data_IF_578984832823
#
_entry.id   IF_578984832823
#
_cell.length_a   1.000
_cell.length_b   1.000
_cell.length_c   1.000
_cell.angle_alpha   90.00
_cell.angle_beta   90.00
_cell.angle_gamma   90.00
#
_symmetry.space_group_name_H-M   'P 1'
#
loop_
_entity.id
_entity.type
_entity.pdbx_description
1 polymer ?
#
# COMPACT_ATOMS: atom_id res chain seq x y z
N UNK A 1 -8.39 -23.69 -35.62
CA UNK A 1 -7.67 -24.44 -35.77
C UNK A 1 -7.09 -24.57 -34.53
N UNK A 2 -7.47 -25.47 -33.29
CA UNK A 2 -6.86 -25.87 -32.25
C UNK A 2 -5.63 -26.29 -32.22
N UNK A 3 -4.43 -25.74 -32.16
CA UNK A 3 -3.34 -26.47 -31.82
C UNK A 3 -3.35 -26.81 -30.29
N UNK A 4 -3.55 -28.54 -29.98
CA UNK A 4 -3.32 -28.79 -28.82
C UNK A 4 -2.02 -28.80 -28.57
N UNK A 5 -1.58 -27.78 -27.49
CA UNK A 5 -0.62 -28.21 -26.99
C UNK A 5 -0.03 -29.23 -26.11
N UNK A 6 0.64 -30.19 -26.79
CA UNK A 6 1.30 -31.27 -26.36
C UNK A 6 1.66 -31.22 -24.46
N UNK A 7 0.72 -31.69 -23.81
CA UNK A 7 1.10 -31.89 -22.45
C UNK A 7 2.02 -32.87 -21.81
N UNK A 8 3.02 -33.34 -23.00
CA UNK A 8 3.87 -34.50 -21.58
C UNK A 8 5.10 -33.64 -21.60
N UNK A 9 5.73 -32.79 -21.25
CA UNK A 9 6.39 -31.97 -20.76
C UNK A 9 6.18 -32.67 -19.10
N UNK A 10 6.42 -33.06 -18.64
CA UNK A 10 6.46 -33.27 -17.30
C UNK A 10 7.31 -31.83 -16.73
N UNK A 11 6.42 -30.87 -16.23
CA UNK A 11 6.80 -30.02 -15.44
C UNK A 11 7.93 -30.52 -14.38
N UNK A 12 9.44 -30.21 -14.31
CA UNK A 12 10.19 -30.32 -13.51
C UNK A 12 9.59 -30.03 -12.03
N UNK A 13 9.09 -30.75 -11.15
CA UNK A 13 8.84 -29.53 -9.47
C UNK A 13 9.71 -28.76 -9.34
N UNK A 14 8.55 -28.40 -8.65
CA UNK A 14 9.44 -26.79 -8.02
C UNK A 14 8.96 -26.53 -6.42
N UNK A 15 9.90 -26.06 -5.62
CA UNK A 15 9.41 -26.19 -4.20
C UNK A 15 10.55 -24.55 -3.78
N UNK A 16 10.35 -24.25 -2.48
CA UNK A 16 10.40 -23.07 -1.97
C UNK A 16 12.31 -23.45 -2.46
N UNK A 17 13.22 -24.20 -2.79
CA UNK A 17 14.53 -24.29 -2.75
C UNK A 17 14.58 -23.64 -4.30
N UNK A 18 13.85 -23.56 -5.05
CA UNK A 18 13.94 -23.55 -6.46
C UNK A 18 13.58 -21.80 -6.66
N UNK A 19 13.52 -21.35 -5.66
CA UNK A 19 13.53 -20.07 -5.49
C UNK A 19 14.84 -19.64 -5.34
N UNK A 20 15.61 -20.26 -4.27
CA UNK A 20 17.02 -19.62 -4.07
C UNK A 20 17.73 -19.97 -4.96
N UNK A 21 17.60 -20.86 -6.32
CA UNK A 21 18.18 -21.05 -7.35
C UNK A 21 17.82 -20.70 -8.88
N UNK A 22 17.24 -19.57 -8.56
CA UNK A 22 16.45 -18.76 -9.59
C UNK A 22 16.25 -17.50 -9.89
N UNK A 23 15.83 -17.00 -8.68
CA UNK A 23 15.32 -15.56 -8.05
C UNK A 23 16.99 -15.11 -7.53
N UNK A 24 16.79 -13.98 -8.01
CA UNK A 24 17.60 -12.36 -7.82
C UNK A 24 17.38 -12.70 -5.90
N UNK A 25 18.31 -12.68 -4.85
CA UNK A 25 18.06 -13.13 -3.48
C UNK A 25 17.86 -11.77 -2.79
N UNK A 26 16.76 -10.54 -3.42
CA UNK A 26 16.36 -9.80 -2.32
C UNK A 26 15.06 -9.77 -2.14
N UNK A 27 15.17 -11.29 -1.60
CA UNK A 27 13.90 -11.55 -0.28
C UNK A 27 14.24 -12.70 -0.08
N UNK A 28 13.51 -12.76 1.46
CA UNK A 28 13.61 -13.93 2.37
C UNK A 28 12.04 -14.70 2.23
N UNK A 29 11.50 -15.03 1.38
CA UNK A 29 10.33 -15.87 1.65
C UNK A 29 10.21 -17.00 2.11
N UNK A 30 9.17 -17.32 3.33
CA UNK A 30 8.29 -18.18 4.14
C UNK A 30 8.68 -19.43 3.10
N UNK A 31 8.95 -20.56 4.34
CA UNK A 31 8.80 -22.11 4.11
C UNK A 31 7.88 -22.55 2.94
N UNK A 32 6.53 -22.16 2.91
CA UNK A 32 5.16 -22.43 2.22
C UNK A 32 5.35 -21.94 1.03
N UNK A 33 4.72 -22.58 0.12
CA UNK A 33 4.60 -22.55 -1.04
C UNK A 33 2.99 -22.09 -1.61
N UNK A 34 2.51 -21.31 -1.32
CA UNK A 34 1.13 -21.16 -1.46
C UNK A 34 0.84 -21.24 -3.42
N UNK A 35 -0.28 -22.17 -2.91
CA UNK A 35 -0.69 -22.73 -4.60
C UNK A 35 -2.10 -22.73 -4.98
N UNK A 36 -3.26 -22.02 -3.81
CA UNK A 36 -4.61 -21.49 -3.94
C UNK A 36 -5.01 -20.47 -2.72
N UNK A 37 -5.89 -19.58 -3.31
CA UNK A 37 -6.49 -18.82 -2.26
C UNK A 37 -8.15 -18.49 -2.63
N UNK A 38 -8.88 -17.90 -1.67
CA UNK A 38 -9.75 -17.94 -1.82
C UNK A 38 -10.44 -17.19 -0.65
N UNK A 39 -11.13 -15.75 -0.83
CA UNK A 39 -11.34 -14.76 0.48
C UNK A 39 -9.94 -14.74 0.93
N UNK A 40 -9.82 -15.07 2.28
CA UNK A 40 -8.75 -14.73 3.45
C UNK A 40 -8.14 -16.50 3.49
N UNK A 41 -8.58 -17.07 2.90
CA UNK A 41 -8.38 -18.48 2.78
C UNK A 41 -6.85 -18.93 1.94
N UNK A 42 -5.77 -19.34 2.43
CA UNK A 42 -4.67 -20.26 1.39
C UNK A 42 -4.47 -21.43 1.78
N UNK A 43 -4.14 -21.85 0.69
CA UNK A 43 -3.44 -23.59 0.79
C UNK A 43 -2.42 -23.43 0.38
N UNK A 44 -0.88 -24.35 0.71
CA UNK A 44 0.24 -24.37 0.36
C UNK A 44 0.49 -25.51 -0.72
N UNK A 45 1.75 -26.25 -1.42
CA UNK A 45 1.50 -27.29 -2.32
C UNK A 45 1.52 -28.23 -1.20
N UNK A 46 1.75 -28.63 0.17
CA UNK A 46 1.27 -29.33 0.87
C UNK A 46 -0.42 -30.17 1.36
N UNK A 47 -1.00 -28.91 0.98
CA UNK A 47 -2.48 -28.53 1.22
C UNK A 47 -2.51 -27.98 2.84
N UNK A 48 -1.45 -27.68 3.28
CA UNK A 48 -1.79 -27.00 4.52
C UNK A 48 -2.62 -25.78 3.76
N UNK A 49 -3.31 -25.05 5.51
CA UNK A 49 -4.06 -24.19 5.33
C UNK A 49 -3.99 -23.22 6.29
N UNK A 50 -3.60 -21.97 5.55
CA UNK A 50 -3.44 -20.63 6.14
C UNK A 50 -4.60 -19.22 5.84
N UNK A 51 -5.14 -18.68 7.44
CA UNK A 51 -5.63 -17.72 7.40
C UNK A 51 -4.65 -16.50 7.13
N UNK A 52 -4.82 -15.55 5.81
CA UNK A 52 -4.61 -14.43 5.41
C UNK A 52 -4.83 -13.00 6.03
N UNK A 53 -3.81 -12.96 7.19
CA UNK A 53 -4.06 -11.26 7.70
C UNK A 53 -2.99 -10.17 7.32
N UNK A 54 -2.02 -10.95 5.98
CA UNK A 54 -1.14 -9.99 5.45
C UNK A 54 -1.87 -9.01 3.76
N UNK A 55 -3.37 -9.90 3.48
CA UNK A 55 -3.98 -9.59 1.98
C UNK A 55 -2.72 -8.49 1.04
N UNK A 56 -1.26 -9.71 0.98
CA UNK A 56 0.00 -9.65 0.28
C UNK A 56 0.22 -8.10 0.76
N UNK A 57 0.77 -7.38 1.63
CA UNK A 57 1.11 -6.29 1.89
C UNK A 57 -0.07 -4.97 1.83
N UNK A 58 -1.28 -5.40 2.47
CA UNK A 58 -2.57 -4.70 1.96
C UNK A 58 -3.16 -4.35 0.78
N UNK A 59 -3.01 -5.62 -0.15
CA UNK A 59 -2.99 -5.19 -1.55
C UNK A 59 -4.51 -6.21 -2.00
N UNK A 60 -4.72 -7.17 -1.36
CA UNK A 60 -5.92 -7.96 -1.30
C UNK A 60 -6.68 -7.50 -1.19
N UNK A 61 -7.31 -6.37 -0.66
CA UNK A 61 -8.35 -5.69 -0.05
C UNK A 61 -9.91 -6.35 -0.41
N UNK A 62 -10.48 -7.08 -1.21
CA UNK A 62 -11.86 -8.19 -1.23
C UNK A 62 -11.16 -9.50 -1.34
N UNK A 63 -9.53 -9.80 -1.03
CA UNK A 63 -9.32 -11.03 -1.11
C UNK A 63 -9.04 -11.86 -1.90
N UNK A 64 -8.61 -13.09 -1.61
CA UNK A 64 -8.03 -13.75 -3.37
C UNK A 64 -9.42 -14.80 -3.90
N UNK A 65 -8.80 -14.46 -5.11
CA UNK A 65 -10.12 -14.84 -6.22
C UNK A 65 -11.66 -14.38 -5.85
N UNK A 66 -11.60 -12.97 -5.60
CA UNK A 66 -12.94 -12.43 -5.67
C UNK A 66 -13.86 -12.85 -6.67
N UNK A 67 -15.28 -13.29 -6.58
CA UNK A 67 -15.61 -13.80 -7.63
C UNK A 67 -16.07 -12.54 -8.83
N UNK A 68 -16.75 -11.47 -8.15
CA UNK A 68 -16.61 -10.01 -9.38
C UNK A 68 -15.35 -9.81 -9.97
N UNK A 69 -14.30 -9.81 -8.96
CA UNK A 69 -13.20 -9.29 -10.49
C UNK A 69 -12.81 -10.81 -11.21
N UNK A 70 -12.90 -11.97 -10.77
CA UNK A 70 -12.44 -13.06 -11.48
C UNK A 70 -14.01 -13.04 -12.76
N UNK A 71 -14.83 -12.88 -12.52
CA UNK A 71 -15.80 -12.80 -13.52
C UNK A 71 -15.37 -11.77 -14.78
N UNK A 72 -15.20 -10.13 -14.08
CA UNK A 72 -15.02 -8.90 -15.17
C UNK A 72 -13.42 -9.35 -15.75
N UNK A 73 -12.52 -9.79 -15.40
CA UNK A 73 -11.24 -10.27 -15.97
C UNK A 73 -11.23 -11.12 -16.90
N UNK A 74 -12.10 -12.35 -16.66
CA UNK A 74 -12.51 -13.57 -17.88
C UNK A 74 -13.28 -12.82 -19.08
N UNK A 75 -14.20 -11.99 -18.63
CA UNK A 75 -14.93 -11.04 -19.70
C UNK A 75 -14.11 -10.57 -20.70
N UNK A 76 -13.57 -9.58 -19.59
CA UNK A 76 -11.79 -8.67 -20.91
C UNK A 76 -11.27 -9.49 -21.41
N UNK A 77 -10.52 -10.28 -20.52
CA UNK A 77 -9.53 -11.41 -21.42
C UNK A 77 -10.25 -11.87 -22.81
N UNK A 78 -11.22 -11.89 -23.15
CA UNK A 78 -11.36 -12.29 -24.50
C UNK A 78 -11.87 -11.44 -25.58
N UNK A 79 -11.82 -9.44 -24.43
CA UNK A 79 -11.69 -8.63 -25.49
C UNK A 79 -10.47 -8.22 -25.95
N UNK A 80 -9.71 -7.19 -25.03
CA UNK A 80 -8.65 -6.43 -25.08
C UNK A 80 -7.86 -6.79 -24.12
N UNK A 81 -6.52 -6.82 -24.28
CA UNK A 81 -5.50 -6.65 -23.42
C UNK A 81 -4.60 -5.68 -23.11
N UNK A 82 -3.81 -5.06 -24.23
CA UNK A 82 -3.31 -4.02 -24.44
C UNK A 82 -3.14 -3.36 -25.54
N UNK A 83 -3.36 -2.11 -25.28
CA UNK A 83 -3.16 -0.85 -25.97
C UNK A 83 -1.85 0.39 -26.37
N UNK A 84 -0.93 0.82 -26.84
CA UNK A 84 -0.30 2.07 -26.41
C UNK A 84 -1.26 2.98 -26.33
N UNK A 85 -0.69 3.77 -25.37
CA UNK A 85 -0.64 5.26 -24.67
C UNK A 85 -1.04 6.12 -26.23
N UNK A 86 -0.64 5.65 -27.50
CA UNK A 86 -1.40 6.32 -28.52
C UNK A 86 -2.70 6.59 -29.04
N UNK A 87 -3.26 5.42 -28.24
CA UNK A 87 -4.64 5.12 -28.41
C UNK A 87 -5.07 4.99 -26.97
N UNK A 88 -6.94 5.74 -26.66
CA UNK A 88 -7.23 5.31 -25.55
C UNK A 88 -8.23 4.36 -25.84
N UNK A 89 -8.93 3.22 -24.42
CA UNK A 89 -9.74 2.56 -24.31
C UNK A 89 -10.59 2.59 -23.06
N UNK A 90 -11.71 2.28 -23.23
CA UNK A 90 -13.36 2.46 -22.67
C UNK A 90 -12.94 2.21 -21.35
N UNK A 91 -12.24 0.77 -20.74
CA UNK A 91 -11.93 0.81 -19.48
C UNK A 91 -11.18 1.93 -18.33
N UNK A 92 -10.67 2.45 -19.02
CA UNK A 92 -9.13 3.31 -18.53
C UNK A 92 -9.64 4.65 -18.22
N UNK A 93 -11.07 5.14 -19.43
CA UNK A 93 -11.65 6.08 -19.42
C UNK A 93 -13.36 6.03 -18.16
N UNK A 94 -13.47 4.80 -18.24
CA UNK A 94 -14.64 4.74 -17.10
C UNK A 94 -13.94 4.59 -15.95
N UNK A 95 -12.46 3.97 -15.56
CA UNK A 95 -12.09 4.28 -14.76
C UNK A 95 -11.21 5.61 -13.69
N UNK A 96 -10.75 6.58 -14.78
CA UNK A 96 -10.42 7.63 -15.15
C UNK A 96 -11.54 8.45 -14.09
N UNK A 97 -12.83 8.48 -14.91
CA UNK A 97 -14.16 9.41 -14.45
C UNK A 97 -14.98 8.68 -13.26
N UNK A 98 -14.57 7.34 -13.05
CA UNK A 98 -14.96 7.26 -11.31
C UNK A 98 -14.26 7.28 -10.27
N UNK A 99 -12.52 7.52 -10.71
CA UNK A 99 -11.66 8.03 -9.25
C UNK A 99 -12.08 9.50 -9.21
N UNK A 100 -12.08 10.58 -10.43
CA UNK A 100 -12.59 11.53 -10.57
C UNK A 100 -13.87 11.97 -9.77
N UNK A 101 -15.01 11.40 -9.41
CA UNK A 101 -16.47 11.45 -9.01
C UNK A 101 -15.88 10.96 -8.00
N UNK A 102 -15.33 10.37 -7.83
CA UNK A 102 -15.54 9.65 -5.85
C UNK A 102 -14.36 10.89 -5.14
N UNK A 103 -13.62 11.54 -5.73
CA UNK A 103 -12.37 12.11 -5.01
C UNK A 103 -12.12 13.76 -5.09
N UNK A 104 -11.13 14.35 -5.01
CA UNK A 104 -10.92 15.82 -4.77
C UNK A 104 -10.32 16.44 -6.47
N UNK A 105 -9.59 15.25 -6.95
CA UNK A 105 -8.97 15.71 -8.19
C UNK A 105 -9.69 15.58 -9.75
N UNK A 106 -9.29 15.99 -10.64
CA UNK A 106 -10.14 16.20 -11.74
C UNK A 106 -9.67 15.59 -13.07
N UNK A 107 -7.81 14.67 -12.68
CA UNK A 107 -7.39 14.03 -13.29
C UNK A 107 -6.93 12.65 -13.06
N UNK A 108 -6.45 11.80 -13.56
CA UNK A 108 -5.62 10.78 -13.26
C UNK A 108 -4.62 10.38 -14.39
N UNK A 109 -3.60 10.00 -13.82
CA UNK A 109 -2.31 9.41 -14.57
C UNK A 109 -2.57 8.04 -13.93
N UNK A 110 -2.63 6.82 -14.72
CA UNK A 110 -2.28 5.64 -14.64
C UNK A 110 -1.09 4.72 -15.01
N UNK A 111 -0.67 3.68 -14.48
CA UNK A 111 1.00 2.91 -14.04
C UNK A 111 0.68 2.32 -13.62
N UNK A 112 2.43 1.45 -13.27
CA UNK A 112 1.85 0.09 -12.77
C UNK A 112 1.93 -0.41 -11.53
N UNK A 113 2.44 0.57 -10.87
CA UNK A 113 2.92 0.37 -9.27
C UNK A 113 2.85 1.59 -8.31
N UNK A 114 3.06 1.70 -7.24
CA UNK A 114 2.69 2.81 -6.76
C UNK A 114 4.14 3.51 -6.51
N UNK A 115 5.24 2.62 -6.75
CA UNK A 115 6.48 3.48 -7.17
C UNK A 115 6.47 4.87 -8.41
N UNK A 116 5.86 4.46 -9.79
CA UNK A 116 5.77 4.95 -10.50
C UNK A 116 4.43 5.64 -10.61
N UNK A 117 3.34 5.50 -9.34
CA UNK A 117 2.58 6.79 -9.19
C UNK A 117 3.79 7.67 -8.52
N UNK A 118 4.23 7.42 -7.74
CA UNK A 118 4.77 8.49 -6.83
C UNK A 118 6.05 8.87 -7.77
N UNK A 119 6.25 8.81 -8.72
CA UNK A 119 7.56 8.89 -9.67
C UNK A 119 7.18 10.18 -10.22
N UNK A 120 5.71 10.38 -10.46
CA UNK A 120 4.94 10.72 -11.74
C UNK A 120 4.48 12.23 -10.88
N UNK A 121 4.38 11.87 -9.44
CA UNK A 121 3.89 13.23 -8.63
C UNK A 121 4.44 13.69 -8.14
N UNK A 122 6.03 13.01 -8.07
CA UNK A 122 7.35 14.00 -7.45
C UNK A 122 8.02 14.81 -8.69
N UNK A 123 7.82 13.98 -10.09
CA UNK A 123 7.99 14.84 -11.40
C UNK A 123 7.36 15.87 -11.23
N UNK A 124 5.77 15.79 -11.48
CA UNK A 124 4.72 16.67 -11.80
C UNK A 124 4.70 17.76 -10.70
N UNK A 125 5.35 17.63 -9.36
CA UNK A 125 5.74 18.55 -8.27
C UNK A 125 6.92 19.32 -8.90
N UNK A 126 8.06 19.00 -9.09
CA UNK A 126 9.18 19.55 -9.02
C UNK A 126 8.77 20.35 -10.73
N UNK A 127 8.26 19.61 -11.69
CA UNK A 127 8.00 20.83 -12.75
C UNK A 127 7.43 21.63 -12.60
N UNK A 128 6.24 21.75 -12.27
CA UNK A 128 5.55 22.41 -11.51
C UNK A 128 5.94 23.81 -11.23
N UNK A 129 6.64 23.64 -9.75
CA UNK A 129 7.76 24.27 -9.21
C UNK A 129 8.42 25.37 -9.96
N UNK A 130 9.54 24.28 -10.79
CA UNK A 130 9.86 24.94 -11.86
C UNK A 130 9.49 26.04 -12.48
N UNK A 131 8.47 25.30 -13.39
CA UNK A 131 7.83 26.70 -14.26
C UNK A 131 6.90 27.79 -13.57
N UNK A 132 6.40 27.43 -12.11
CA UNK A 132 5.63 28.49 -11.65
C UNK A 132 6.44 29.66 -11.10
N UNK A 133 7.63 28.73 -10.79
CA UNK A 133 8.58 29.56 -9.71
C UNK A 133 9.77 29.54 -9.98
N UNK A 134 10.15 28.79 -10.71
CA UNK A 134 11.67 28.92 -11.13
C UNK A 134 12.93 28.11 -10.53
N UNK A 135 13.82 27.31 -10.81
CA UNK A 135 14.65 26.47 -10.75
C UNK A 135 15.24 26.42 -9.42
N UNK A 136 15.05 27.19 -8.35
CA UNK A 136 15.63 27.63 -6.61
C UNK A 136 13.95 27.09 -6.20
N UNK A 137 13.21 26.20 -6.41
CA UNK A 137 11.93 25.87 -6.18
C UNK A 137 12.16 24.28 -6.40
N UNK A 138 12.84 23.56 -5.78
CA UNK A 138 13.30 21.85 -6.22
C UNK A 138 13.43 20.66 -5.02
N UNK A 139 13.51 21.74 -4.13
CA UNK A 139 13.46 21.03 -2.67
C UNK A 139 12.61 20.33 -2.69
N UNK A 140 12.16 18.69 -2.06
CA UNK A 140 11.40 17.86 -1.65
C UNK A 140 11.98 17.45 0.02
N UNK A 141 10.64 17.79 0.43
CA UNK A 141 10.12 17.21 2.21
C UNK A 141 9.61 16.03 1.74
N UNK A 142 9.98 15.03 2.78
CA UNK A 142 9.51 13.50 2.94
C UNK A 142 9.70 13.11 4.92
N UNK A 143 8.80 12.35 5.46
CA UNK A 143 9.45 11.78 6.74
C UNK A 143 10.71 10.75 6.77
N UNK A 144 11.07 10.50 7.85
CA UNK A 144 11.84 9.46 8.49
C UNK A 144 11.04 8.28 8.26
N UNK A 145 11.50 7.24 7.88
CA UNK A 145 10.62 5.71 8.32
C UNK A 145 9.61 5.48 6.94
N UNK A 146 9.49 6.44 6.21
CA UNK A 146 8.44 6.74 4.78
C UNK A 146 9.12 5.54 3.77
N UNK A 147 8.15 4.82 3.20
CA UNK A 147 8.48 4.12 1.82
C UNK A 147 7.26 4.58 1.19
N UNK A 148 8.13 5.09 -0.31
CA UNK A 148 7.38 5.13 -1.18
C UNK A 148 7.59 4.74 -2.19
N UNK A 149 8.09 3.31 -2.46
CA UNK A 149 8.84 2.97 -3.39
C UNK A 149 10.38 2.05 -3.77
N UNK A 150 10.49 1.67 -4.56
CA UNK A 150 12.00 1.09 -5.07
C UNK A 150 12.67 1.46 -6.06
N UNK A 151 12.30 2.40 -7.08
CA UNK A 151 12.58 3.15 -7.88
C UNK A 151 13.91 4.24 -7.49
N UNK A 152 14.87 4.84 -8.23
CA UNK A 152 16.37 5.32 -7.76
C UNK A 152 15.74 6.90 -7.05
N UNK A 153 14.51 7.37 -7.38
CA UNK A 153 14.13 8.45 -7.05
C UNK A 153 13.02 8.28 -5.98
N UNK A 154 12.19 7.26 -5.97
CA UNK A 154 11.40 6.76 -5.11
C UNK A 154 12.28 6.34 -3.53
N UNK A 155 12.52 5.43 -3.12
CA UNK A 155 14.04 5.18 -2.84
C UNK A 155 14.62 5.94 -1.91
N UNK A 156 15.26 7.43 -2.28
CA UNK A 156 15.72 8.64 -1.98
C UNK A 156 14.94 9.15 -1.44
N UNK A 157 13.76 9.46 -1.70
CA UNK A 157 12.62 10.01 -1.11
C UNK A 157 11.97 9.20 0.65
N UNK A 158 12.33 8.24 0.04
CA UNK A 158 11.90 7.00 1.16
C UNK A 158 12.80 7.47 2.70
N UNK A 159 12.49 7.37 3.92
CA UNK A 159 13.29 7.71 4.78
C UNK A 159 13.83 6.89 5.77
N UNK A 160 14.09 5.66 4.81
CA UNK A 160 14.73 4.91 5.17
C UNK A 160 16.10 4.17 4.60
N UNK A 161 17.59 4.84 5.57
CA UNK A 161 19.05 4.50 4.86
C UNK A 161 19.30 3.69 4.53
N UNK A 162 18.73 2.19 5.11
CA UNK A 162 18.77 0.81 4.44
C UNK A 162 18.92 0.47 3.04
N UNK A 163 17.71 1.22 2.62
CA UNK A 163 16.76 0.99 1.50
C UNK A 163 17.92 2.23 -0.22
N UNK A 164 18.94 2.66 1.10
CA UNK A 164 19.48 3.56 -0.26
C UNK A 164 21.40 3.29 -0.52
N UNK A 165 21.29 2.48 0.96
CA UNK A 165 23.25 2.00 1.29
C UNK A 165 23.60 1.46 -0.47
N UNK A 166 24.66 1.87 -0.71
CA UNK A 166 24.85 1.54 -1.98
C UNK A 166 24.95 1.80 -3.36
N UNK A 167 23.67 2.46 -3.30
CA UNK A 167 23.00 3.13 -4.19
C UNK A 167 23.42 4.85 -5.08
N UNK A 168 24.16 5.65 -4.23
CA UNK A 168 24.68 6.70 -4.52
C UNK A 168 25.65 6.95 -5.91
N UNK A 169 25.02 8.07 -6.72
CA UNK A 169 24.88 9.27 -6.09
C UNK A 169 23.11 9.42 -6.35
N UNK A 170 22.61 9.99 -4.94
CA UNK A 170 20.70 9.84 -5.52
C UNK A 170 20.55 11.11 -5.73
N UNK A 171 19.43 11.15 -5.96
CA UNK A 171 18.72 12.80 -6.52
C UNK A 171 18.80 14.00 -5.47
N UNK A 172 19.54 14.70 -5.52
CA UNK A 172 19.75 15.83 -5.09
C UNK A 172 18.61 16.51 -4.80
N UNK A 173 17.99 17.60 -3.47
CA UNK A 173 17.27 18.42 -3.02
C UNK A 173 16.19 17.24 -2.64
N UNK A 174 16.59 16.51 -1.50
CA UNK A 174 15.64 15.72 -0.29
C UNK A 174 16.02 16.09 0.47
N UNK A 175 15.14 15.98 1.25
CA UNK A 175 15.27 16.18 2.79
C UNK A 175 14.08 15.58 4.07
N UNK A 176 14.80 14.93 4.89
CA UNK A 176 13.43 14.57 5.61
C UNK A 176 13.64 14.45 7.39
N UNK A 177 12.13 15.10 7.54
CA UNK A 177 12.00 15.13 8.93
C UNK A 177 11.32 14.25 9.65
N UNK A 178 11.02 14.22 10.83
CA UNK A 178 10.40 13.45 12.10
C UNK A 178 9.01 13.50 11.62
N UNK A 179 8.63 12.15 11.46
CA UNK A 179 6.79 12.41 11.46
C UNK A 179 5.76 12.38 12.80
N UNK A 180 4.94 13.32 12.65
CA UNK A 180 4.26 13.87 13.81
C UNK A 180 4.62 15.26 14.36
N UNK A 181 6.01 15.17 13.63
CA UNK A 181 6.89 16.47 14.47
C UNK A 181 6.52 18.28 13.45
N UNK A 182 5.74 18.67 14.37
CA UNK A 182 4.97 19.99 13.49
C UNK A 182 6.24 21.13 13.90
N UNK A 183 7.07 21.17 14.55
CA UNK A 183 8.27 22.56 14.52
C UNK A 183 9.43 21.73 13.38
N UNK A 184 9.75 20.60 13.50
CA UNK A 184 10.71 19.99 12.11
C UNK A 184 9.91 20.14 11.13
N UNK A 185 8.43 20.02 10.64
CA UNK A 185 7.99 20.75 9.78
C UNK A 185 7.98 22.36 8.84
N UNK A 186 7.97 22.73 10.70
CA UNK A 186 7.81 24.21 10.68
C UNK A 186 9.41 24.79 9.71
N UNK A 187 10.68 24.44 10.23
CA UNK A 187 12.15 24.28 10.20
C UNK A 187 12.13 24.08 8.97
N UNK A 188 11.58 23.23 8.08
CA UNK A 188 12.01 22.24 7.03
C UNK A 188 11.44 22.87 5.40
N UNK A 189 10.05 23.73 5.92
CA UNK A 189 9.37 23.88 4.70
C UNK A 189 9.33 25.42 4.48
N UNK A 190 10.20 25.72 3.54
CA UNK A 190 10.62 27.42 2.95
C UNK A 190 9.89 26.86 2.20
N UNK A 191 10.15 28.54 1.05
CA UNK A 191 10.13 28.76 -0.07
C UNK A 191 10.68 27.95 -1.55
N UNK A 192 11.93 27.55 -0.91
CA UNK A 192 12.67 26.53 -1.84
C UNK A 192 12.11 25.17 -2.17
N UNK A 193 10.68 24.73 -1.25
CA UNK A 193 10.37 23.40 -0.77
C UNK A 193 9.45 23.17 -2.42
N UNK A 194 9.34 22.85 -3.06
CA UNK A 194 8.33 22.74 -4.34
C UNK A 194 7.31 21.29 -3.76
N UNK A 195 8.03 20.52 -2.81
CA UNK A 195 6.72 19.36 -2.59
C UNK A 195 6.76 18.75 -1.18
N UNK A 196 5.95 18.27 -0.47
CA UNK A 196 5.71 17.46 1.25
C UNK A 196 5.36 16.00 0.63
N UNK A 197 5.69 14.99 0.19
CA UNK A 197 5.42 13.63 0.60
C UNK A 197 5.30 13.33 1.68
N UNK A 198 4.07 12.35 2.05
CA UNK A 198 4.03 12.12 3.14
C UNK A 198 2.65 10.56 3.01
N UNK A 199 2.72 9.74 3.86
CA UNK A 199 1.47 8.37 4.26
C UNK A 199 1.08 8.87 5.61
N UNK A 200 -0.55 9.09 4.71
CA UNK A 200 -1.31 9.45 6.18
C UNK A 200 -1.21 8.00 7.30
N UNK A 201 -1.29 7.24 6.85
CA UNK A 201 -0.39 6.25 8.21
C UNK A 201 0.94 5.41 7.15
N UNK A 202 1.61 5.75 8.48
CA UNK A 202 3.17 4.70 7.95
C UNK A 202 3.02 3.65 8.25
N UNK A 203 2.45 2.93 6.97
CA UNK A 203 2.73 1.67 7.14
C UNK A 203 3.73 0.45 7.58
N UNK A 204 5.02 0.96 6.35
CA UNK A 204 6.40 -0.36 6.76
C UNK A 204 7.06 1.00 7.89
N UNK A 205 6.98 2.29 7.90
CA UNK A 205 7.36 2.97 9.63
C UNK A 205 6.99 2.28 10.79
N UNK A 206 6.06 1.10 10.90
CA UNK A 206 5.45 0.37 12.07
C UNK A 206 3.89 0.64 12.09
N UNK A 207 3.53 1.05 11.32
CA UNK A 207 1.85 0.90 11.36
C UNK A 207 1.89 2.50 12.25
N UNK A 208 1.57 3.61 12.05
CA UNK A 208 1.76 5.07 12.71
C UNK A 208 1.05 5.56 12.08
N UNK A 209 -0.14 6.28 12.72
CA UNK A 209 -0.68 6.97 11.85
C UNK A 209 -0.20 8.68 12.18
N UNK A 210 -1.30 9.28 10.94
CA UNK A 210 -0.58 10.67 11.38
C UNK A 210 -1.26 11.42 12.33
N UNK A 211 -0.65 12.05 12.57
CA UNK A 211 -1.57 13.38 14.11
C UNK A 211 -2.37 14.30 12.84
N UNK A 212 -3.53 14.00 13.50
CA UNK A 212 -4.31 15.19 12.48
C UNK A 212 -4.02 16.78 12.94
N UNK A 213 -3.46 17.32 13.52
CA UNK A 213 -2.91 18.73 13.33
C UNK A 213 -1.33 18.88 12.77
N UNK A 214 -0.72 17.40 12.89
CA UNK A 214 0.14 17.47 12.07
C UNK A 214 0.23 17.55 10.76
N UNK A 215 -0.87 16.73 9.71
CA UNK A 215 -1.02 17.23 8.81
C UNK A 215 -1.80 18.35 8.16
N UNK A 216 -3.10 19.10 9.26
CA UNK A 216 -2.94 20.27 8.95
C UNK A 216 -2.05 21.38 8.64
N UNK A 217 -1.28 21.06 10.07
CA UNK A 217 0.15 22.10 9.41
C UNK A 217 0.75 21.82 8.54
N UNK A 218 1.08 20.62 7.82
CA UNK A 218 1.57 20.45 6.43
C UNK A 218 0.84 21.21 5.27
N UNK A 219 -0.49 20.79 5.38
CA UNK A 219 -1.23 21.93 4.01
C UNK A 219 -0.97 23.25 4.65
N UNK A 220 -1.12 23.96 5.53
CA UNK A 220 -1.29 25.23 5.65
C UNK A 220 0.56 25.59 5.60
N UNK A 221 1.26 24.82 5.49
CA UNK A 221 2.51 25.32 5.05
C UNK A 221 2.90 25.33 3.90
N UNK A 222 2.11 24.37 2.85
CA UNK A 222 2.23 24.17 1.56
C UNK A 222 1.69 25.29 1.14
N UNK A 223 0.69 25.45 1.53
CA UNK A 223 -0.41 26.84 1.15
C UNK A 223 0.28 28.29 0.71
N UNK A 224 1.24 28.29 2.55
CA UNK A 224 1.55 29.41 2.66
C UNK A 224 3.24 29.44 1.63
N UNK A 225 4.04 28.66 1.40
CA UNK A 225 4.88 28.33 0.46
C UNK A 225 4.82 28.24 -0.95
N UNK A 226 3.28 27.57 -1.26
CA UNK A 226 3.49 27.48 -2.75
C UNK A 226 4.27 25.94 -2.79
N UNK A 227 4.11 25.03 -2.16
CA UNK A 227 4.80 23.43 -2.27
C UNK A 227 3.56 23.30 -2.22
N UNK A 228 3.69 21.71 -2.97
CA UNK A 228 2.49 20.81 -3.11
C UNK A 228 2.73 19.65 -2.20
N UNK A 229 1.57 19.39 -1.43
CA UNK A 229 0.95 18.40 -0.82
C UNK A 229 0.58 17.15 -1.21
N UNK A 230 1.35 16.16 -1.27
CA UNK A 230 1.54 14.74 -1.71
C UNK A 230 1.01 14.06 -0.51
N UNK A 231 -0.50 13.54 -0.84
CA UNK A 231 -0.41 12.30 -0.22
C UNK A 231 -0.39 10.85 -0.59
N UNK A 232 0.54 10.01 -0.46
CA UNK A 232 0.59 8.61 -0.83
C UNK A 232 -0.34 7.63 0.35
N UNK A 233 -1.06 7.66 -0.65
CA UNK A 233 -2.46 6.84 -0.24
C UNK A 233 -2.10 5.03 -0.88
N UNK A 234 -0.84 4.66 -1.28
CA UNK A 234 -0.86 3.72 -1.65
C UNK A 234 -0.93 2.35 -0.84
N UNK A 235 -0.99 2.71 0.45
CA UNK A 235 -1.20 1.67 1.51
C UNK A 235 -2.74 2.08 2.08
N UNK A 236 -2.73 3.32 2.27
CA UNK A 236 -3.76 3.62 3.25
C UNK A 236 -4.85 3.77 2.95
N UNK A 237 -4.68 3.92 1.42
CA UNK A 237 -6.11 4.00 0.51
C UNK A 237 -7.19 3.05 -0.13
N UNK A 238 -8.20 3.20 -0.62
CA UNK A 238 -8.97 1.92 -0.89
C UNK A 238 -9.47 1.16 -0.54
N UNK A 239 -10.23 2.42 0.86
CA UNK A 239 -10.86 1.72 1.87
C UNK A 239 -10.34 1.09 2.68
N UNK A 240 -9.23 1.20 2.99
CA UNK A 240 -8.06 0.86 3.93
C UNK A 240 -8.40 1.29 5.79
N UNK A 241 -8.68 2.73 5.64
CA UNK A 241 -8.63 2.82 6.74
C UNK A 241 -9.93 3.30 7.20
N UNK A 242 -11.19 2.66 6.65
CA UNK A 242 -12.41 3.03 7.06
C UNK A 242 -13.55 4.05 6.02
N UNK A 243 -12.35 5.16 4.94
CA UNK A 243 -12.30 5.95 4.53
C UNK A 243 -12.39 5.41 2.70
N UNK A 244 -12.55 6.08 2.13
CA UNK A 244 -12.48 5.38 0.35
C UNK A 244 -10.81 5.62 0.55
N UNK A 245 -10.28 6.91 0.42
CA UNK A 245 -8.68 7.19 0.92
C UNK A 245 -8.72 8.18 2.19
N UNK A 246 -7.72 7.76 2.92
CA UNK A 246 -7.38 8.79 4.52
C UNK A 246 -7.29 9.79 4.45
N UNK A 247 -7.60 10.82 3.50
CA UNK A 247 -7.31 12.16 3.55
C UNK A 247 -8.75 12.49 3.66
N UNK A 248 -10.00 11.69 3.25
CA UNK A 248 -10.91 12.22 3.79
C UNK A 248 -11.61 12.37 5.34
N UNK A 249 -10.71 10.82 6.01
CA UNK A 249 -11.27 10.86 7.34
C UNK A 249 -10.15 11.76 7.88
N UNK A 250 -9.08 12.69 7.89
CA UNK A 250 -8.44 13.41 8.25
C UNK A 250 -9.17 14.99 8.13
N UNK A 251 -9.58 15.13 6.72
CA UNK A 251 -10.36 16.51 6.61
C UNK A 251 -9.11 17.41 6.11
N UNK A 252 -8.18 17.04 5.66
CA UNK A 252 -6.94 17.41 4.60
C UNK A 252 -6.69 17.26 3.28
N UNK A 253 -6.94 18.10 2.10
CA UNK A 253 -7.33 17.49 1.02
C UNK A 253 -5.97 17.46 0.24
N UNK A 254 -4.94 16.57 -0.13
CA UNK A 254 -3.73 16.97 -1.12
C UNK A 254 -4.11 17.84 -2.15
N UNK A 255 -2.92 18.24 -2.81
CA UNK A 255 -2.68 18.41 -4.17
C UNK A 255 -2.49 17.56 -4.82
N UNK A 256 -1.98 16.99 -4.58
CA UNK A 256 -1.36 15.04 -5.56
C UNK A 256 -2.22 13.88 -4.55
N UNK A 257 -2.46 12.78 -5.01
CA UNK A 257 -2.82 11.50 -4.36
C UNK A 257 -2.10 10.68 -4.94
N UNK A 258 -1.66 9.56 -4.57
CA UNK A 258 -1.13 8.19 -5.31
C UNK A 258 -1.83 7.42 -4.31
N UNK A 259 -1.83 6.12 -5.15
CA UNK A 259 -2.62 4.83 -4.94
C UNK A 259 -2.24 3.82 -6.27
N UNK A 260 -2.28 2.71 -5.21
CA UNK A 260 -2.10 1.84 -6.08
C UNK A 260 -2.37 0.09 -5.26
N UNK A 261 -1.63 -1.00 -5.04
CA UNK A 261 -1.99 -1.76 -4.01
C UNK A 261 -3.83 -2.57 -4.16
N UNK A 262 -4.31 -2.07 -3.09
CA UNK A 262 -5.71 -2.33 -3.41
C UNK A 262 -6.32 -1.86 -4.50
N UNK A 263 -5.94 -0.83 -5.03
CA UNK A 263 -6.84 -0.57 -6.22
C UNK A 263 -6.96 -1.77 -7.44
N UNK A 264 -5.89 -2.39 -6.87
CA UNK A 264 -6.01 -3.14 -7.98
C UNK A 264 -6.27 -4.70 -7.36
N UNK A 265 -6.47 -4.99 -5.99
CA UNK A 265 -6.68 -6.63 -5.49
C UNK A 265 -5.35 -7.29 -6.05
N UNK A 266 -4.27 -7.07 -6.34
CA UNK A 266 -3.58 -7.98 -7.01
C UNK A 266 -3.30 -8.40 -8.33
N UNK A 267 -3.67 -7.29 -8.96
CA UNK A 267 -3.51 -7.01 -10.28
C UNK A 267 -2.55 -5.58 -10.45
N UNK A 268 -1.44 -5.68 -11.26
CA UNK A 268 -0.79 -4.57 -11.05
C UNK A 268 -1.28 -3.19 -11.63
N UNK A 269 -1.40 -2.33 -10.88
CA UNK A 269 -1.93 -0.88 -11.11
C UNK A 269 -1.73 0.21 -9.82
N UNK A 270 -1.11 1.46 -10.97
CA UNK A 270 -0.83 2.31 -9.86
C UNK A 270 -2.09 3.72 -10.71
N UNK A 271 -2.00 4.58 -9.71
CA UNK A 271 -2.65 5.73 -10.27
C UNK A 271 -1.82 7.03 -9.32
N UNK A 272 -1.93 8.26 -10.31
CA UNK A 272 -1.59 9.48 -9.74
C UNK A 272 -2.61 10.33 -9.71
N UNK A 273 -3.77 11.14 -8.90
CA UNK A 273 -4.56 11.64 -9.32
C UNK A 273 -4.29 13.23 -8.97
N UNK A 274 -4.82 14.15 -9.70
CA UNK A 274 -4.63 15.86 -8.90
C UNK A 274 -5.68 16.22 -9.82
N UNK A 275 -5.36 18.14 -9.48
CA UNK A 275 -6.47 18.98 -10.07
C UNK A 275 -6.28 19.26 -12.03
N UNK A 276 -7.57 19.59 -12.64
CA UNK A 276 -6.68 20.49 -13.72
C UNK A 276 -5.47 20.94 -13.95
N UNK A 277 -5.70 22.10 -13.19
CA UNK A 277 -4.31 23.16 -13.10
C UNK A 277 -3.47 22.41 -13.07
N UNK A 278 -2.66 21.14 -12.00
CA UNK A 278 -1.70 20.98 -11.71
C UNK A 278 -1.38 19.88 -13.06
N UNK A 279 -2.62 18.94 -13.31
CA UNK A 279 -1.96 17.97 -14.72
C UNK A 279 -1.59 18.74 -15.83
N UNK A 280 -2.31 19.89 -16.07
CA UNK A 280 -1.33 20.60 -17.48
C UNK A 280 -0.47 21.07 -17.27
N UNK A 281 0.88 20.57 -16.22
CA UNK A 281 2.11 20.90 -16.33
C UNK A 281 2.89 19.86 -16.87
N UNK A 282 2.16 18.39 -16.85
CA UNK A 282 3.08 16.93 -17.66
C UNK A 282 1.88 17.42 -19.13
N UNK A 283 2.48 18.14 -19.55
CA UNK A 283 2.28 17.78 -21.50
C UNK A 283 2.72 16.63 -21.68
N UNK A 284 2.29 16.62 -23.28
CA UNK A 284 2.65 15.41 -24.44
C UNK A 284 3.92 15.19 -24.18
N UNK A 285 4.24 14.15 -24.32
CA UNK A 285 5.84 13.52 -24.24
C UNK A 285 6.71 14.13 -22.80
N UNK A 286 5.97 14.44 -21.75
CA UNK A 286 7.11 14.87 -20.44
C UNK A 286 6.98 14.10 -19.91
N UNK A 287 6.18 13.04 -19.52
CA UNK A 287 5.64 11.41 -18.84
C UNK A 287 4.90 10.48 -19.37
N UNK A 288 5.33 9.29 -19.06
CA UNK A 288 4.53 8.09 -19.90
C UNK A 288 5.01 6.68 -19.17
N UNK A 289 4.10 6.08 -19.78
CA UNK A 289 4.19 4.64 -19.43
C UNK A 289 3.62 3.83 -20.43
N UNK A 290 4.24 2.48 -20.71
CA UNK A 290 3.32 1.21 -21.85
C UNK A 290 2.57 0.77 -21.08
N UNK A 291 2.53 0.23 -20.27
CA UNK A 291 1.17 -1.03 -19.95
C UNK A 291 0.26 0.33 -18.95
N UNK A 292 0.49 1.32 -18.61
CA UNK A 292 -0.23 1.70 -17.01
C UNK A 292 -1.57 2.46 -17.91
N UNK A 293 -2.53 2.11 -17.64
CA UNK A 293 -4.12 2.09 -18.06
C UNK A 293 -4.12 1.11 -18.96
N UNK A 294 -3.71 0.01 -19.24
CA UNK A 294 -4.39 -1.26 -19.81
C UNK A 294 -5.79 -1.51 -19.35
N UNK A 295 -6.41 -2.19 -20.21
CA UNK A 295 -7.89 -2.55 -20.14
C UNK A 295 -8.27 -3.74 -19.31
N UNK A 296 -7.32 -4.62 -18.84
CA UNK A 296 -7.33 -5.34 -18.00
C UNK A 296 -7.46 -4.98 -16.55
N UNK A 297 -6.41 -4.65 -16.55
CA UNK A 297 -6.37 -3.32 -15.05
C UNK A 297 -7.11 -2.48 -14.50
N UNK A 298 -7.33 -1.77 -15.70
CA UNK A 298 -8.33 -0.86 -15.56
C UNK A 298 -10.03 -1.35 -15.35
N UNK A 299 -10.42 -2.49 -15.79
CA UNK A 299 -11.85 -3.13 -15.79
C UNK A 299 -11.50 -3.83 -14.13
N UNK A 300 -10.53 -4.51 -14.03
CA UNK A 300 -10.77 -4.99 -12.41
C UNK A 300 -10.55 -3.64 -11.09
N UNK A 301 -9.40 -2.83 -11.48
CA UNK A 301 -9.31 -1.17 -10.52
C UNK A 301 -10.95 -0.94 -10.55
N UNK A 302 -11.47 -0.79 -11.52
CA UNK A 302 -13.33 -0.16 -11.81
C UNK A 302 -14.04 -1.06 -10.83
N UNK A 303 -14.14 -2.29 -11.08
CA UNK A 303 -14.35 -2.46 -10.45
C UNK A 303 -14.55 -2.90 -8.77
N UNK A 304 -13.51 -3.13 -8.40
CA UNK A 304 -12.38 -2.92 -6.73
C UNK A 304 -13.20 -1.43 -6.44
N UNK A 305 -12.95 -0.31 -7.33
CA UNK A 305 -13.57 0.64 -6.82
C UNK A 305 -15.16 0.67 -6.17
N UNK A 306 -15.83 0.62 -7.06
CA UNK A 306 -17.13 -0.17 -7.30
C UNK A 306 -17.51 -0.82 -6.04
N UNK A 307 -16.84 -1.57 -5.72
CA UNK A 307 -17.46 -2.26 -4.99
C UNK A 307 -16.94 -1.84 -3.27
N UNK A 308 -15.55 -1.32 -3.33
CA UNK A 308 -15.31 -0.75 -1.82
C UNK A 308 -16.19 0.90 -2.04
N UNK A 309 -16.02 1.59 -3.07
CA UNK A 309 -16.91 2.89 -2.35
C UNK A 309 -18.39 3.04 -2.26
N UNK A 310 -19.10 2.16 -1.39
CA UNK A 310 -20.44 2.28 -0.72
C UNK A 310 -20.11 2.48 0.65
N UNK A 311 -21.47 3.35 1.06
CA UNK A 311 -21.55 3.39 2.50
C UNK A 311 -21.29 2.21 3.35
N UNK A 312 -22.32 1.19 2.82
CA UNK A 312 -22.40 0.34 3.98
C UNK A 312 -21.01 -0.72 3.80
N UNK A 313 -20.49 -0.83 2.87
CA UNK A 313 -18.96 -1.84 2.38
C UNK A 313 -17.92 -0.43 3.87
N UNK A 314 -18.29 0.68 3.44
CA UNK A 314 -17.14 1.30 4.23
C UNK A 314 -17.32 1.79 5.78
N UNK A 315 -18.61 1.18 6.14
CA UNK A 315 -19.66 1.07 7.49
C UNK A 315 -19.00 -0.35 8.06
N UNK A 316 -18.79 -1.26 7.28
CA UNK A 316 -18.52 -2.77 6.95
C UNK A 316 -17.45 -2.68 7.94
N UNK A 317 -16.51 -2.23 7.16
CA UNK A 317 -14.77 -1.91 7.50
C UNK A 317 -14.41 -1.76 8.70
N UNK A 318 -15.30 -0.50 9.13
CA UNK A 318 -15.03 0.39 10.48
C UNK A 318 -15.59 -0.63 11.44
N UNK A 319 -16.83 -1.29 11.57
CA UNK A 319 -17.11 -2.20 12.04
C UNK A 319 -15.89 -3.76 12.54
N UNK A 320 -15.29 -3.78 11.29
CA UNK A 320 -14.68 -5.36 11.64
C UNK A 320 -12.75 -4.36 12.09
N UNK A 321 -12.76 -3.25 12.04
CA UNK A 321 -11.48 -2.53 12.66
C UNK A 321 -12.21 -2.24 13.93
N UNK A 322 -12.85 -1.99 14.31
CA UNK A 322 -13.65 -2.34 16.08
C UNK A 322 -13.26 -3.71 16.71
N UNK A 323 -13.78 -4.27 16.22
CA UNK A 323 -13.64 -5.77 16.13
C UNK A 323 -12.07 -6.37 16.52
N UNK A 324 -11.28 -6.03 15.36
CA UNK A 324 -9.84 -6.74 15.56
C UNK A 324 -9.34 -5.94 16.41
N UNK A 325 -8.82 -4.80 17.01
CA UNK A 325 -8.62 -3.90 17.68
C UNK A 325 -9.04 -4.40 19.09
N UNK A 326 -10.35 -4.23 19.29
CA UNK A 326 -10.70 -5.58 20.43
C UNK A 326 -10.12 -6.84 20.88
N UNK A 327 -10.58 -7.55 19.57
CA UNK A 327 -9.15 -9.00 19.79
C UNK A 327 -7.51 -8.70 20.50
N UNK A 328 -7.43 -7.15 19.57
CA UNK A 328 -5.82 -7.33 20.06
C UNK A 328 -5.66 -6.62 21.23
N UNK A 329 -6.80 -5.97 21.91
CA UNK A 329 -6.40 -5.35 22.85
C UNK A 329 -6.15 -6.72 24.09
N UNK A 330 -7.27 -7.46 23.45
CA UNK A 330 -7.32 -9.29 24.58
C UNK A 330 -6.08 -9.76 24.51
N UNK A 331 -5.24 -9.91 23.21
CA UNK A 331 -3.75 -9.95 23.54
C UNK A 331 -2.95 -9.15 24.65
N UNK A 332 -3.26 -8.04 24.46
CA UNK A 332 -2.63 -7.28 25.25
C UNK A 332 -2.44 -7.90 27.06
N UNK A 333 -3.76 -7.77 27.11
CA UNK A 333 -4.26 -8.10 28.42
C UNK A 333 -3.76 -9.22 29.04
N UNK A 334 -4.09 -10.52 27.70
CA UNK A 334 -3.74 -12.01 28.26
C UNK A 334 -1.93 -11.66 28.16
N UNK A 335 -1.16 -11.01 27.23
CA UNK A 335 0.54 -11.39 27.40
C UNK A 335 1.29 -9.94 27.63
N UNK A 336 0.84 -9.01 28.91
CA UNK A 336 1.42 -7.57 28.85
C UNK A 336 2.98 -7.74 29.10
N UNK A 337 3.53 -8.71 29.00
CA UNK A 337 5.10 -9.03 29.03
C UNK A 337 5.06 -9.12 27.53
N UNK A 338 4.68 -9.47 26.62
CA UNK A 338 5.09 -9.49 25.12
C UNK A 338 4.68 -8.77 24.49
N UNK A 339 3.35 -7.94 24.85
CA UNK A 339 2.90 -6.98 24.06
C UNK A 339 2.48 -5.43 24.75
N UNK A 340 2.41 -4.45 23.98
CA UNK A 340 2.60 -2.88 24.99
C UNK A 340 1.33 -2.20 24.54
N UNK A 341 0.81 -2.21 23.40
CA UNK A 341 -0.07 -1.36 22.68
C UNK A 341 -0.60 -1.67 21.28
N UNK A 342 -1.67 -1.49 20.57
CA UNK A 342 -2.56 -1.27 19.53
C UNK A 342 -2.34 -0.12 18.75
N UNK A 343 -2.10 0.53 17.41
CA UNK A 343 -1.93 1.09 16.81
C UNK A 343 -1.82 1.22 15.19
N UNK A 344 -2.63 2.09 14.62
CA UNK A 344 -2.96 2.39 13.18
C UNK A 344 -4.52 2.87 12.86
N UNK A 345 -4.80 2.38 11.52
CA UNK A 345 -6.49 3.35 11.55
C UNK A 345 -7.19 1.97 10.23
N UNK A 346 -8.74 2.05 10.57
CA UNK A 346 -9.14 0.81 10.23
C UNK A 346 -8.22 -0.60 10.57
N UNK A 347 -8.70 -1.16 9.13
CA UNK A 347 -7.86 -2.66 8.72
C UNK A 347 -6.49 -2.42 8.31
N UNK A 348 -5.54 -1.32 8.95
CA UNK A 348 -3.94 -1.46 8.94
C UNK A 348 -3.89 -1.43 10.37
N UNK A 349 -3.52 -2.11 11.10
CA UNK A 349 -3.13 -2.29 12.63
C UNK A 349 -1.66 -2.71 12.86
N UNK A 350 -1.10 -2.22 14.10
CA UNK A 350 -0.03 -2.40 14.38
C UNK A 350 -0.12 -3.26 16.06
N UNK A 351 0.32 -4.25 16.42
CA UNK A 351 0.41 -4.67 17.58
C UNK A 351 1.87 -4.36 18.03
N UNK A 352 2.40 -3.45 18.62
CA UNK A 352 3.51 -3.44 19.37
C UNK A 352 4.11 -4.30 20.14
N UNK A 353 5.44 -4.91 19.76
CA UNK A 353 5.61 -5.90 21.20
C UNK A 353 6.09 -4.83 22.62
N UNK A 354 6.54 -5.65 23.56
CA UNK A 354 6.96 -4.62 24.78
C UNK A 354 8.42 -4.48 24.93
N UNK A 355 8.90 -3.48 25.52
CA UNK A 355 10.54 -3.51 25.91
C UNK A 355 11.11 -4.81 25.98
N UNK A 356 10.73 -5.62 26.63
CA UNK A 356 11.32 -7.08 26.62
C UNK A 356 11.33 -7.80 25.50
N UNK A 357 10.63 -7.40 24.88
CA UNK A 357 10.54 -8.25 23.66
C UNK A 357 10.84 -7.28 21.85
N UNK A 358 11.43 -6.39 22.37
CA UNK A 358 12.06 -5.51 21.40
C UNK A 358 12.80 -6.69 20.18
N UNK A 359 12.95 -6.05 19.08
CA UNK A 359 13.26 -7.08 17.72
C UNK A 359 13.03 -8.29 17.80
N UNK A 360 12.09 -9.07 18.53
CA UNK A 360 11.70 -9.99 18.27
C UNK A 360 9.73 -10.37 17.28
N UNK A 361 9.42 -9.20 16.54
CA UNK A 361 8.10 -9.52 15.48
C UNK A 361 8.51 -10.26 15.13
N UNK A 362 9.35 -10.37 14.11
CA UNK A 362 9.80 -11.93 13.17
C UNK A 362 9.35 -13.34 13.65
N UNK A 363 10.08 -13.20 15.06
CA UNK A 363 9.66 -14.81 16.15
C UNK A 363 8.30 -14.81 15.87
N UNK A 364 7.37 -13.78 16.76
CA UNK A 364 5.92 -13.86 16.13
C UNK A 364 5.32 -14.44 15.25
N UNK A 365 5.93 -13.61 13.73
CA UNK A 365 5.22 -13.41 12.94
C UNK A 365 5.32 -15.14 12.26
N UNK A 366 6.87 -15.99 12.48
CA UNK A 366 7.18 -17.25 12.24
C UNK A 366 6.24 -18.34 13.02
N UNK A 367 6.25 -17.80 14.45
CA UNK A 367 5.20 -18.49 15.32
C UNK A 367 3.87 -18.59 14.92
N UNK A 368 3.59 -17.55 14.37
CA UNK A 368 1.61 -17.54 14.34
C UNK A 368 1.66 -17.51 12.61
N UNK A 369 2.94 -18.41 11.59
CA UNK A 369 2.53 -18.84 10.34
C UNK A 369 2.84 -20.72 10.90
N UNK A 370 3.44 -20.92 12.22
CA UNK A 370 3.41 -22.37 12.08
C UNK A 370 1.78 -22.94 12.55
N UNK A 371 1.26 -22.28 13.41
CA UNK A 371 0.37 -22.20 13.18
C UNK A 371 -1.03 -21.61 12.56
N UNK A 372 -0.69 -21.91 10.97
CA UNK A 372 -1.50 -21.33 10.57
C UNK A 372 -2.15 -19.51 10.21
N UNK A 373 -1.24 -18.80 10.91
CA UNK A 373 -1.76 -17.71 10.80
C UNK A 373 -0.64 -16.70 9.62
N UNK A 374 -1.18 -16.13 8.84
CA UNK A 374 -0.15 -15.23 8.06
C UNK A 374 -0.15 -13.74 8.40
N UNK A 375 1.01 -13.16 9.43
CA UNK A 375 1.11 -11.23 9.39
C UNK A 375 1.97 -11.17 9.10
N UNK A 376 2.14 -9.61 9.14
CA UNK A 376 3.12 -8.88 8.68
C UNK A 376 3.98 -8.46 10.09
N UNK A 377 5.35 -7.95 9.51
CA UNK A 377 6.02 -7.20 10.66
C UNK A 377 6.54 -5.66 9.54
N UNK A 378 6.06 -4.72 10.89
CA UNK A 378 6.61 -3.50 10.20
C UNK A 378 7.82 -2.74 11.14
N UNK A 379 8.87 -2.65 10.80
CA UNK A 379 10.10 -2.51 11.63
C UNK A 379 10.29 -3.50 12.66
N UNK A 380 11.38 -3.77 12.93
CA UNK A 380 11.78 -5.21 14.05
C UNK A 380 10.62 -5.07 15.23
N UNK A 381 9.72 -4.37 15.60
CA UNK A 381 9.03 -4.09 17.20
C UNK A 381 7.45 -4.60 16.89
N UNK A 382 7.01 -4.30 15.66
CA UNK A 382 5.78 -4.35 15.44
C UNK A 382 5.00 -5.41 14.58
N UNK A 383 4.14 -6.23 14.80
CA UNK A 383 3.71 -7.22 14.16
C UNK A 383 2.28 -6.70 14.07
N UNK A 384 2.11 -6.51 12.28
CA UNK A 384 1.33 -6.04 11.31
C UNK A 384 0.24 -6.84 10.87
N UNK A 385 -1.09 -6.24 11.01
CA UNK A 385 -1.86 -7.14 10.37
C UNK A 385 -2.53 -6.19 9.66
N UNK A 386 -3.30 -6.59 8.33
CA UNK A 386 -3.68 -6.23 7.14
C UNK A 386 -4.76 -6.97 6.62
N UNK A 387 -5.74 -7.58 6.98
CA UNK A 387 -6.45 -8.44 6.45
C UNK A 387 -7.33 -7.86 5.39
N UNK A 388 -8.34 -8.84 4.54
CA UNK A 388 -8.74 -8.61 3.56
C UNK A 388 -10.23 -7.62 4.08
N UNK A 389 -10.65 -6.38 3.60
CA UNK A 389 -12.04 -5.76 3.66
C UNK A 389 -12.80 -6.34 4.08
N UNK A 390 -13.12 -7.47 4.01
CA UNK A 390 -14.12 -8.66 3.70
C UNK A 390 -14.11 -9.47 5.07
N UNK A 391 -12.73 -9.26 5.73
CA UNK A 391 -12.64 -10.42 6.84
C UNK A 391 -13.93 -10.11 8.35
N UNK A 392 -14.78 -11.37 8.08
CA UNK A 392 -15.62 -11.77 9.08
C UNK A 392 -15.36 -11.81 10.59
N UNK A 393 -15.88 -11.55 11.25
CA UNK A 393 -15.93 -12.03 12.89
C UNK A 393 -15.42 -13.04 13.40
N UNK A 394 -15.68 -14.23 12.95
CA UNK A 394 -15.19 -15.37 13.08
C UNK A 394 -13.83 -15.99 12.68
N UNK A 395 -13.54 -14.57 11.37
CA UNK A 395 -12.06 -14.91 11.03
C UNK A 395 -11.05 -14.45 11.88
N UNK A 396 -11.79 -12.76 12.46
CA UNK A 396 -10.93 -11.80 13.57
C UNK A 396 -10.75 -13.08 14.62
N UNK A 397 -12.08 -13.63 15.14
CA UNK A 397 -11.67 -14.71 16.68
C UNK A 397 -10.89 -15.77 16.25
N UNK A 398 -10.82 -16.37 14.70
CA UNK A 398 -9.82 -17.34 14.71
C UNK A 398 -8.37 -16.88 14.77
N UNK A 399 -8.08 -15.99 13.91
CA UNK A 399 -6.98 -14.96 14.60
C UNK A 399 -6.01 -14.98 15.57
N UNK A 400 -7.63 -13.92 16.35
CA UNK A 400 -6.83 -13.67 17.82
C UNK A 400 -6.32 -15.57 18.16
N UNK A 401 -7.50 -16.78 18.40
CA UNK A 401 -7.02 -18.21 18.83
C UNK A 401 -5.61 -18.61 18.12
N UNK A 402 -4.81 -18.49 17.31
CA UNK A 402 -4.09 -18.48 16.25
C UNK A 402 -2.60 -17.61 17.06
N UNK A 403 -3.01 -16.40 16.99
CA UNK A 403 -1.98 -16.02 17.87
C UNK A 403 -2.07 -15.88 19.29
N UNK A 404 -2.70 -16.39 20.11
CA UNK A 404 -2.27 -16.82 21.40
C UNK A 404 -1.82 -18.42 21.38
N UNK A 405 -2.10 -19.03 20.72
CA UNK A 405 -1.16 -20.38 20.49
C UNK A 405 0.08 -20.08 20.05
N UNK A 406 0.18 -19.73 19.02
CA UNK A 406 1.31 -18.75 18.99
C UNK A 406 2.32 -18.63 19.57
N UNK A 407 1.76 -17.38 20.58
CA UNK A 407 2.69 -17.06 22.05
C UNK A 407 2.71 -17.99 23.04
N UNK A 408 1.95 -19.28 23.55
CA UNK A 408 1.72 -19.85 24.48
C UNK A 408 3.06 -20.85 24.17
N UNK A 409 3.03 -20.86 23.32
CA UNK A 409 4.50 -21.97 22.28
C UNK A 409 5.75 -21.03 22.60
N UNK A 410 5.61 -19.92 22.06
CA UNK A 410 6.82 -19.48 22.29
C UNK A 410 7.12 -18.86 23.87
N UNK A 411 6.47 -19.25 24.55
CA UNK A 411 6.74 -18.70 26.37
C UNK A 411 7.08 -20.33 27.07
N UNK A 412 6.71 -21.19 26.27
CA UNK A 412 6.88 -22.49 27.13
C UNK A 412 8.70 -23.01 26.45
N UNK A 413 9.11 -22.46 25.07
CA UNK A 413 10.43 -23.01 24.88
C UNK A 413 11.36 -22.10 25.11
#
# INVERSE_FOLDING_TARGET
MNAKLDSTVTARPVTRDTFDQVLVPTYAPAAMVPVRGSGLDLWDQSGKHYLDFTSGIAVNSLGHCHPVLVDVLTKQINNLWHLGNGYTNEPVLRLALALTEATFADRAFFCNSGAEANEAALKLARKYAHTKFGAHKSRIISCLSSFHGRTLFTVSVGGQAKYTEGFEPLPPSIDHIAYNDIEAARAAIGDDVCAVIVEPVQGEGGVVPGNPEFLKELRALCDKTGALLIFDEVQSGMGRTGALFAYMGYGVTPDILTAAKALGNGYPIGAMLTTNELAQTLSVGTHGTTYGGNPLAATVALSVLETINTPAFLARVKEASVNTIAMLQGLITDYPQVFSIVRGSGLLLGLVVSDAWKGRAKDIQKAAEAQGLMVLIAGMDVVRLAPALIVSDEQIAEAGRLLRAAIDGMLKA
#
